data_IF_643080961295
#
_entry.id   IF_643080961295
#
_cell.length_a   1.000
_cell.length_b   1.000
_cell.length_c   1.000
_cell.angle_alpha   90.00
_cell.angle_beta   90.00
_cell.angle_gamma   90.00
#
_symmetry.space_group_name_H-M   'P 1'
#
loop_
_entity.id
_entity.type
_entity.pdbx_description
1 polymer ?
#
# COMPACT_ATOMS: atom_id res chain seq x y z
N UNK A 1 35.76 32.70 -14.38
CA UNK A 1 36.09 31.61 -13.61
C UNK A 1 35.73 32.32 -11.97
N UNK A 2 34.52 31.50 -11.32
CA UNK A 2 34.06 31.93 -10.15
C UNK A 2 34.84 30.82 -8.84
N UNK A 3 35.40 31.76 -8.18
CA UNK A 3 36.05 31.35 -6.98
C UNK A 3 35.07 30.81 -6.05
N UNK A 4 34.66 29.16 -5.76
CA UNK A 4 34.48 29.03 -4.34
C UNK A 4 34.67 29.25 -3.27
N UNK A 5 33.98 30.11 -2.15
CA UNK A 5 34.15 30.07 -1.13
C UNK A 5 34.46 28.95 -0.30
N UNK A 6 35.96 29.41 0.42
CA UNK A 6 36.38 28.13 1.02
C UNK A 6 35.27 27.67 2.22
N UNK A 7 35.21 26.07 2.20
CA UNK A 7 34.09 25.83 2.75
C UNK A 7 34.95 25.29 4.51
N UNK A 8 33.92 25.58 5.52
CA UNK A 8 34.33 25.34 6.54
C UNK A 8 34.24 24.09 6.73
N UNK A 9 35.15 23.00 6.68
CA UNK A 9 35.82 22.31 7.05
C UNK A 9 35.37 21.67 8.70
N UNK A 10 34.23 21.46 9.01
CA UNK A 10 34.34 20.73 10.61
C UNK A 10 34.39 19.49 10.70
N UNK A 11 35.81 19.46 11.46
CA UNK A 11 35.73 17.63 12.00
C UNK A 11 35.39 17.85 13.19
N UNK A 12 34.33 16.78 13.52
CA UNK A 12 33.91 16.42 14.97
C UNK A 12 34.85 15.05 15.41
N UNK A 13 36.14 15.83 15.97
CA UNK A 13 37.06 14.15 16.51
C UNK A 13 35.85 14.18 17.90
N UNK A 14 36.48 12.62 18.47
CA UNK A 14 35.76 12.52 20.07
C UNK A 14 36.80 12.96 20.86
N UNK A 15 36.24 13.94 22.20
CA UNK A 15 37.21 14.24 23.02
C UNK A 15 38.07 13.48 23.85
N UNK A 16 39.23 13.79 23.78
CA UNK A 16 40.44 12.71 24.80
C UNK A 16 40.13 12.24 26.16
N UNK A 17 40.44 10.76 26.51
CA UNK A 17 40.12 10.51 27.70
C UNK A 17 40.35 11.35 28.76
N UNK A 18 39.46 12.58 29.73
CA UNK A 18 40.11 12.90 30.51
C UNK A 18 39.61 14.47 30.31
N UNK A 19 39.22 14.79 28.77
CA UNK A 19 39.06 16.15 28.56
C UNK A 19 38.03 16.84 29.33
N UNK A 20 38.77 17.83 30.57
CA UNK A 20 37.16 18.91 31.06
C UNK A 20 36.76 19.85 30.01
N UNK A 21 35.18 20.08 29.59
CA UNK A 21 34.93 20.78 28.95
C UNK A 21 35.27 22.36 28.86
N UNK A 22 35.81 22.81 28.56
CA UNK A 22 36.36 24.49 28.51
C UNK A 22 35.21 25.52 28.88
N UNK A 23 35.19 25.91 30.16
CA UNK A 23 34.38 27.12 30.66
C UNK A 23 34.81 28.44 30.94
N UNK A 24 34.50 29.12 29.66
CA UNK A 24 35.54 30.64 29.80
C UNK A 24 35.43 30.72 31.14
N UNK A 25 36.49 31.56 31.68
CA UNK A 25 36.34 32.32 33.45
C UNK A 25 35.49 33.16 33.14
N UNK A 26 35.63 34.08 32.35
CA UNK A 26 35.16 35.51 33.05
C UNK A 26 33.52 35.63 32.44
N UNK A 27 32.60 34.61 32.90
CA UNK A 27 31.05 34.79 32.12
C UNK A 27 30.34 34.03 33.36
N UNK A 28 30.92 33.57 34.51
CA UNK A 28 30.57 33.13 35.57
C UNK A 28 28.95 33.84 35.99
N UNK A 29 27.95 34.60 35.39
CA UNK A 29 26.54 34.36 35.24
C UNK A 29 26.51 33.43 35.02
N UNK A 30 26.53 32.08 35.76
CA UNK A 30 25.14 31.63 36.34
C UNK A 30 24.03 31.59 36.16
N UNK A 31 23.51 31.70 34.54
CA UNK A 31 21.97 31.36 34.38
C UNK A 31 21.25 30.37 34.83
N UNK A 32 20.47 30.55 35.68
CA UNK A 32 19.77 29.50 36.69
C UNK A 32 18.53 29.28 35.61
N UNK A 33 18.74 28.16 34.64
CA UNK A 33 17.60 27.99 34.12
C UNK A 33 16.29 27.01 35.04
N UNK A 34 15.69 27.49 35.95
CA UNK A 34 14.89 26.94 36.16
C UNK A 34 13.58 26.75 35.23
N UNK A 35 13.77 25.33 35.32
CA UNK A 35 12.52 24.81 34.19
C UNK A 35 11.52 24.77 34.93
N UNK A 36 9.92 25.20 35.00
CA UNK A 36 8.55 25.33 35.77
C UNK A 36 8.36 24.13 34.89
N UNK A 37 7.66 22.65 35.12
CA UNK A 37 7.27 21.87 34.37
C UNK A 37 5.87 22.69 33.89
N UNK A 38 5.66 22.93 32.64
CA UNK A 38 4.27 23.26 32.12
C UNK A 38 3.57 22.59 32.63
N UNK A 39 2.58 22.78 33.43
CA UNK A 39 1.11 21.92 33.37
C UNK A 39 0.80 21.59 32.69
N UNK A 40 0.30 19.60 32.45
CA UNK A 40 0.22 18.75 31.19
C UNK A 40 -0.84 19.67 30.52
N UNK A 41 -0.77 20.40 29.62
CA UNK A 41 -2.01 20.96 28.55
C UNK A 41 -2.84 20.11 28.14
N UNK A 42 -3.81 19.15 29.19
CA UNK A 42 -4.89 18.13 29.61
C UNK A 42 -5.77 18.91 27.67
N UNK A 43 -5.36 18.21 26.65
CA UNK A 43 -6.21 18.24 25.26
C UNK A 43 -7.96 18.29 25.45
N UNK A 44 -8.71 18.81 25.58
CA UNK A 44 -10.04 18.64 25.78
C UNK A 44 -10.44 18.11 24.25
N UNK A 45 -9.74 17.92 23.28
CA UNK A 45 -10.18 17.17 21.84
C UNK A 45 -10.61 16.30 22.22
N UNK A 46 -12.06 15.51 22.19
CA UNK A 46 -12.37 14.32 22.07
C UNK A 46 -12.43 14.07 20.11
N UNK A 47 -11.85 13.28 19.44
CA UNK A 47 -11.87 12.94 18.08
C UNK A 47 -13.34 12.46 17.78
N UNK A 48 -14.34 13.61 16.95
CA UNK A 48 -15.15 12.82 16.40
C UNK A 48 -15.13 11.35 15.87
N UNK A 49 -15.35 10.60 16.61
CA UNK A 49 -15.67 8.59 16.33
C UNK A 49 -16.75 8.57 14.91
N UNK A 50 -17.31 8.34 13.72
CA UNK A 50 -18.42 7.94 13.73
C UNK A 50 -19.06 7.25 14.01
N UNK A 51 -20.37 6.86 14.43
CA UNK A 51 -20.89 5.81 15.01
C UNK A 51 -20.41 4.56 14.32
N UNK A 52 -20.14 3.25 15.01
CA UNK A 52 -20.16 1.64 14.19
C UNK A 52 -21.11 1.20 13.19
N UNK A 53 -21.11 1.13 11.99
CA UNK A 53 -22.23 1.16 11.50
C UNK A 53 -22.34 -0.93 11.07
N UNK A 54 -22.77 -1.60 11.92
CA UNK A 54 -22.51 -3.03 11.61
C UNK A 54 -22.77 -3.81 10.12
N UNK A 55 -21.89 -4.45 9.76
CA UNK A 55 -21.55 -4.94 8.79
C UNK A 55 -22.91 -5.99 8.49
N UNK A 56 -23.16 -5.63 7.49
CA UNK A 56 -24.44 -6.17 6.32
C UNK A 56 -23.99 -6.59 5.58
N UNK A 57 -23.85 -8.09 5.22
CA UNK A 57 -23.99 -8.96 4.19
C UNK A 57 -24.40 -8.25 2.62
N UNK A 58 -23.08 -7.79 1.75
CA UNK A 58 -23.56 -7.26 0.29
C UNK A 58 -23.57 -8.42 -0.44
N UNK A 59 -24.59 -8.18 -1.38
CA UNK A 59 -24.70 -9.40 -2.81
C UNK A 59 -23.67 -8.79 -3.47
N UNK A 60 -22.09 -9.73 -3.83
CA UNK A 60 -21.16 -8.98 -4.68
C UNK A 60 -22.25 -8.95 -5.99
N UNK A 61 -21.42 -7.80 -6.71
CA UNK A 61 -21.73 -8.44 -8.51
C UNK A 61 -20.47 -9.09 -8.78
N UNK A 62 -21.29 -10.39 -9.26
CA UNK A 62 -20.37 -11.32 -10.02
C UNK A 62 -19.76 -10.74 -10.59
N UNK A 63 -17.97 -10.95 -10.32
CA UNK A 63 -17.34 -10.63 -11.85
C UNK A 63 -18.00 -11.40 -12.84
N UNK A 64 -17.56 -10.72 -14.02
CA UNK A 64 -17.70 -11.13 -15.46
C UNK A 64 -16.54 -12.05 -15.55
N UNK A 65 -15.42 -12.48 -15.04
CA UNK A 65 -14.35 -13.42 -15.18
C UNK A 65 -14.62 -14.46 -14.31
N UNK A 66 -13.94 -14.99 -14.41
CA UNK A 66 -13.63 -16.63 -13.73
C UNK A 66 -12.67 -16.13 -12.88
N UNK A 67 -13.25 -15.23 -10.93
CA UNK A 67 -11.64 -14.96 -10.38
C UNK A 67 -11.94 -15.93 -9.20
N UNK A 68 -10.53 -15.76 -8.49
CA UNK A 68 -9.89 -16.28 -7.33
C UNK A 68 -9.87 -15.40 -6.14
N UNK A 69 -10.28 -16.28 -5.43
CA UNK A 69 -9.57 -14.94 -3.74
C UNK A 69 -8.35 -15.55 -3.29
N UNK A 70 -7.61 -15.19 -2.99
CA UNK A 70 -6.33 -15.84 -2.10
C UNK A 70 -5.66 -15.38 -1.42
N UNK A 71 -4.73 -16.11 -0.23
CA UNK A 71 -3.82 -15.69 0.74
C UNK A 71 -3.27 -17.01 1.01
N UNK A 72 -1.65 -16.29 1.07
CA UNK A 72 -1.04 -17.13 1.37
C UNK A 72 -0.33 -17.28 2.78
N UNK A 73 0.12 -18.40 3.40
CA UNK A 73 1.16 -17.84 4.89
C UNK A 73 2.49 -18.60 4.37
N UNK A 74 3.42 -17.65 4.97
CA UNK A 74 5.35 -17.85 4.78
C UNK A 74 5.94 -18.22 5.93
N UNK A 75 6.83 -19.02 6.68
CA UNK A 75 7.69 -18.51 7.51
C UNK A 75 8.40 -17.73 7.55
N UNK A 76 8.48 -16.84 6.19
CA UNK A 76 9.10 -15.50 6.21
C UNK A 76 8.59 -14.59 5.22
N UNK A 77 9.51 -13.68 4.95
CA UNK A 77 9.11 -12.37 3.78
C UNK A 77 10.10 -12.56 2.44
N UNK A 78 10.98 -13.18 2.16
CA UNK A 78 11.78 -13.74 1.17
C UNK A 78 11.65 -15.22 0.71
N UNK A 79 11.33 -15.66 -0.90
CA UNK A 79 10.99 -16.93 -0.66
C UNK A 79 12.11 -17.69 -1.30
N UNK A 80 13.86 -17.28 -1.05
CA UNK A 80 14.69 -18.05 -1.22
C UNK A 80 15.29 -18.42 0.02
N UNK A 81 14.86 -17.61 1.08
CA UNK A 81 14.99 -18.37 2.54
C UNK A 81 13.93 -18.75 3.52
N UNK A 82 12.32 -18.82 2.85
CA UNK A 82 11.51 -18.91 3.70
C UNK A 82 10.55 -20.18 2.67
N UNK A 83 9.84 -20.98 3.67
CA UNK A 83 8.84 -21.88 3.06
C UNK A 83 7.32 -21.07 2.96
N UNK A 84 6.91 -21.78 1.92
CA UNK A 84 5.36 -21.75 1.63
C UNK A 84 4.56 -22.61 2.94
N UNK A 85 4.27 -22.13 3.70
CA UNK A 85 3.65 -23.22 4.32
C UNK A 85 2.26 -23.88 3.63
N UNK A 86 0.63 -22.77 3.67
CA UNK A 86 0.19 -23.36 2.95
C UNK A 86 -0.97 -22.18 2.41
N UNK A 87 -1.77 -22.68 0.47
CA UNK A 87 -2.46 -21.65 0.20
C UNK A 87 -3.61 -21.52 0.59
N UNK A 88 -4.55 -20.82 1.03
CA UNK A 88 -5.80 -20.63 0.95
C UNK A 88 -6.79 -20.14 -0.29
N UNK A 89 -7.90 -20.70 -1.00
CA UNK A 89 -8.46 -19.88 -1.85
C UNK A 89 -10.14 -20.19 -1.48
N UNK A 90 -10.57 -19.03 -2.38
CA UNK A 90 -12.20 -18.97 -2.33
C UNK A 90 -12.51 -18.58 -3.84
N UNK A 91 -13.74 -19.55 -4.18
CA UNK A 91 -14.61 -18.44 -5.18
C UNK A 91 -15.59 -17.89 -5.33
N UNK A 92 -15.45 -16.67 -5.48
CA UNK A 92 -16.73 -15.60 -5.31
C UNK A 92 -17.54 -15.89 -6.04
N UNK A 93 -17.39 -17.14 -6.79
CA UNK A 93 -19.23 -17.53 -7.29
C UNK A 93 -19.35 -18.65 -6.59
N UNK A 94 -18.84 -19.21 -5.54
CA UNK A 94 -19.73 -20.06 -5.11
C UNK A 94 -20.55 -19.53 -4.12
N UNK A 95 -22.03 -19.91 -4.06
CA UNK A 95 -22.99 -19.46 -3.10
C UNK A 95 -22.51 -20.19 -2.05
N UNK A 96 -21.90 -20.99 -1.77
CA UNK A 96 -21.58 -21.28 -0.10
C UNK A 96 -20.00 -20.47 -0.11
N UNK A 97 -19.78 -20.38 -0.25
CA UNK A 97 -18.11 -19.30 -0.64
C UNK A 97 -17.48 -20.32 0.61
N UNK A 98 -17.51 -21.46 0.23
CA UNK A 98 -16.19 -22.39 1.18
C UNK A 98 -14.72 -22.11 0.64
N UNK A 99 -14.23 -22.12 1.66
CA UNK A 99 -12.61 -22.15 1.65
C UNK A 99 -11.70 -23.28 1.38
N UNK A 100 -10.91 -23.54 0.87
CA UNK A 100 -9.95 -24.93 0.32
C UNK A 100 -9.25 -23.82 1.01
N UNK A 101 -7.96 -24.94 1.59
CA UNK A 101 -6.91 -24.85 1.65
C UNK A 101 -5.67 -26.18 1.05
N UNK A 102 -5.02 -25.12 0.59
CA UNK A 102 -3.77 -26.74 -0.18
C UNK A 102 -2.66 -26.40 0.76
N UNK A 103 -2.09 -27.68 0.99
CA UNK A 103 -1.14 -28.25 2.17
C UNK A 103 -0.74 -29.03 1.81
N UNK A 104 0.72 -29.35 1.84
CA UNK A 104 1.55 -30.91 1.70
C UNK A 104 2.54 -30.56 2.51
N UNK A 105 3.11 -31.57 3.17
CA UNK A 105 4.25 -31.38 3.79
C UNK A 105 5.77 -31.33 2.60
N UNK A 106 5.70 -31.56 1.44
CA UNK A 106 6.23 -31.25 0.45
C UNK A 106 5.69 -30.03 -0.35
N UNK A 107 6.43 -28.63 -0.24
CA UNK A 107 6.43 -27.56 -0.42
C UNK A 107 6.31 -27.61 -1.88
N UNK A 108 7.04 -28.22 -2.77
CA UNK A 108 6.72 -28.61 -4.36
C UNK A 108 5.56 -29.22 -4.56
N UNK A 109 4.92 -29.92 -3.62
CA UNK A 109 3.22 -30.33 -4.29
C UNK A 109 2.57 -29.14 -3.99
N UNK A 110 2.65 -28.32 -2.97
CA UNK A 110 1.46 -27.29 -2.63
C UNK A 110 1.46 -26.53 -3.89
N UNK A 111 2.76 -26.02 -4.54
CA UNK A 111 3.01 -25.10 -5.63
C UNK A 111 2.34 -25.42 -6.83
N UNK A 112 2.32 -27.23 -7.03
CA UNK A 112 2.00 -27.59 -8.12
C UNK A 112 0.66 -27.78 -8.08
N UNK A 113 -0.19 -28.25 -6.87
CA UNK A 113 -1.60 -28.35 -6.72
C UNK A 113 -2.42 -26.98 -7.27
N UNK A 114 -1.63 -25.63 -6.66
CA UNK A 114 -1.92 -24.52 -7.09
C UNK A 114 -1.72 -24.57 -7.98
N UNK A 115 -0.81 -24.34 -9.13
CA UNK A 115 -0.66 -23.92 -10.19
C UNK A 115 -1.68 -24.52 -11.06
N UNK A 116 -1.79 -26.17 -11.06
CA UNK A 116 -2.98 -27.10 -11.92
C UNK A 116 -4.61 -26.60 -11.25
N UNK A 117 -5.18 -25.51 -10.06
CA UNK A 117 -6.14 -25.57 -9.99
C UNK A 117 -6.06 -24.05 -10.64
N UNK A 118 -5.21 -23.31 -11.11
CA UNK A 118 -5.37 -21.91 -11.72
C UNK A 118 -5.82 -22.41 -13.43
N UNK A 119 -5.08 -23.35 -13.52
CA UNK A 119 -4.96 -23.67 -14.86
C UNK A 119 -6.85 -24.94 -15.49
N UNK A 120 -6.64 -25.51 -14.66
CA UNK A 120 -7.65 -26.53 -14.89
C UNK A 120 -9.54 -26.02 -14.66
N UNK A 121 -9.22 -24.82 -13.74
CA UNK A 121 -10.57 -24.47 -13.59
C UNK A 121 -10.70 -22.82 -14.76
N UNK A 122 -9.37 -22.70 -15.44
CA UNK A 122 -9.83 -21.53 -16.07
C UNK A 122 -9.65 -20.28 -15.32
N UNK A 123 -8.88 -20.07 -14.22
CA UNK A 123 -8.83 -18.72 -13.72
C UNK A 123 -8.36 -17.43 -14.37
N UNK A 124 -9.36 -16.61 -14.55
CA UNK A 124 -8.70 -15.74 -15.35
C UNK A 124 -8.34 -14.14 -14.54
N UNK A 125 -8.68 -14.12 -13.21
CA UNK A 125 -8.04 -13.34 -12.32
C UNK A 125 -8.27 -13.56 -11.28
N UNK A 126 -6.81 -13.35 -10.30
CA UNK A 126 -6.76 -13.67 -8.96
C UNK A 126 -6.85 -12.31 -7.89
N UNK A 127 -7.72 -12.37 -6.58
CA UNK A 127 -7.72 -11.11 -6.05
C UNK A 127 -6.76 -10.96 -4.67
N UNK A 128 -6.13 -10.22 -3.95
CA UNK A 128 -5.79 -10.87 -2.76
C UNK A 128 -5.96 -9.65 -2.16
N UNK A 129 -5.07 -9.69 -0.79
CA UNK A 129 -4.59 -7.76 -0.25
C UNK A 129 -3.54 -8.19 -0.29
N UNK A 130 -2.32 -7.05 -0.53
CA UNK A 130 -0.90 -6.88 -0.69
C UNK A 130 -0.37 -8.20 -1.82
N UNK A 131 -1.32 -8.53 -2.69
CA UNK A 131 -1.17 -9.57 -3.74
C UNK A 131 0.18 -9.46 -4.26
N UNK A 132 0.73 -8.67 -4.54
CA UNK A 132 1.97 -8.47 -5.31
C UNK A 132 3.08 -9.89 -4.61
N UNK A 133 3.20 -9.95 -3.09
CA UNK A 133 3.80 -10.21 -2.03
C UNK A 133 3.31 -12.06 -2.73
N UNK A 134 2.10 -12.52 -2.46
CA UNK A 134 1.89 -13.56 -2.91
C UNK A 134 2.09 -14.41 -4.32
N UNK A 135 1.78 -13.72 -4.72
CA UNK A 135 2.16 -13.98 -6.58
C UNK A 135 3.32 -14.14 -6.91
N UNK A 136 4.52 -13.14 -6.08
CA UNK A 136 5.97 -12.90 -6.00
C UNK A 136 6.35 -14.15 -5.54
N UNK A 137 5.97 -14.36 -4.46
CA UNK A 137 6.73 -15.77 -3.51
C UNK A 137 6.26 -16.73 -4.27
N UNK A 138 4.88 -17.24 -4.89
CA UNK A 138 4.84 -18.25 -5.57
C UNK A 138 5.15 -18.93 -6.84
N UNK A 139 5.69 -17.68 -7.56
CA UNK A 139 6.64 -16.99 -8.51
C UNK A 139 7.82 -17.87 -8.35
N UNK A 140 8.68 -17.31 -7.91
CA UNK A 140 9.86 -17.62 -7.06
C UNK A 140 10.14 -18.78 -6.61
N UNK A 141 8.96 -19.85 -6.35
CA UNK A 141 8.82 -20.85 -5.74
C UNK A 141 8.71 -21.49 -7.36
N UNK A 142 7.75 -21.40 -8.52
CA UNK A 142 7.62 -22.37 -9.43
C UNK A 142 9.21 -22.27 -10.31
N UNK A 143 9.93 -20.76 -10.15
CA UNK A 143 11.42 -20.64 -10.75
C UNK A 143 12.54 -21.76 -9.94
N UNK A 144 12.13 -21.91 -8.49
CA UNK A 144 13.05 -22.78 -7.62
C UNK A 144 12.51 -24.33 -7.74
N UNK A 145 11.16 -24.54 -8.11
CA UNK A 145 11.21 -26.49 -8.56
C UNK A 145 11.32 -26.54 -9.77
N UNK A 146 11.36 -25.80 -10.68
CA UNK A 146 11.22 -25.80 -11.99
C UNK A 146 9.81 -26.34 -12.36
N UNK A 147 9.05 -25.63 -11.79
CA UNK A 147 7.47 -26.02 -12.75
C UNK A 147 6.80 -24.67 -13.18
N UNK A 148 6.86 -25.21 -14.65
CA UNK A 148 6.03 -24.50 -15.58
C UNK A 148 4.76 -24.14 -15.28
N UNK A 149 4.25 -22.57 -15.23
CA UNK A 149 3.31 -22.15 -14.74
C UNK A 149 3.05 -20.80 -15.57
N UNK A 150 2.38 -20.77 -17.47
CA UNK A 150 2.61 -19.90 -18.27
C UNK A 150 1.25 -19.12 -17.78
N UNK A 151 0.14 -20.14 -17.00
CA UNK A 151 -1.07 -19.02 -16.31
C UNK A 151 -0.96 -17.92 -15.80
N UNK A 152 0.36 -17.87 -14.98
CA UNK A 152 0.86 -16.84 -14.28
C UNK A 152 0.86 -15.37 -14.89
N UNK A 153 1.74 -15.80 -15.96
CA UNK A 153 1.45 -14.68 -17.55
C UNK A 153 0.32 -14.00 -17.96
N UNK A 154 -0.68 -14.53 -17.88
CA UNK A 154 -2.05 -14.74 -18.31
C UNK A 154 -3.17 -14.33 -17.37
N UNK A 155 -2.96 -14.25 -16.29
CA UNK A 155 -3.53 -13.78 -15.02
C UNK A 155 -4.07 -12.46 -14.40
N UNK A 156 -4.99 -11.45 -14.88
CA UNK A 156 -4.89 -10.42 -14.09
C UNK A 156 -5.02 -10.21 -12.48
N UNK A 157 -4.61 -9.68 -12.14
CA UNK A 157 -4.30 -9.24 -10.33
C UNK A 157 -5.33 -7.78 -10.07
N UNK A 158 -6.05 -8.27 -9.09
CA UNK A 158 -6.71 -7.83 -8.52
C UNK A 158 -6.54 -7.41 -7.45
N UNK A 159 -5.74 -6.17 -6.20
CA UNK A 159 -5.03 -6.05 -5.26
C UNK A 159 -5.93 -5.33 -4.39
N UNK A 160 -6.73 -5.84 -3.21
CA UNK A 160 -7.37 -5.09 -2.71
C UNK A 160 -6.57 -3.86 -1.77
N UNK A 161 -5.59 -4.17 -1.55
CA UNK A 161 -4.38 -3.16 -0.88
C UNK A 161 -4.28 -2.05 -1.86
N UNK A 162 -4.20 -1.77 -3.12
CA UNK A 162 -3.99 -1.09 -4.21
C UNK A 162 -5.25 0.31 -3.90
N UNK A 163 -6.51 -0.91 -4.19
CA UNK A 163 -7.79 0.03 -3.72
C UNK A 163 -7.63 0.93 -2.57
N UNK A 164 -7.83 0.04 -1.68
CA UNK A 164 -7.85 0.88 -0.20
C UNK A 164 -6.95 1.73 -0.24
N UNK A 165 -5.27 2.11 -0.74
CA UNK A 165 -5.19 3.06 -0.93
C UNK A 165 -5.31 4.41 -1.88
N UNK A 166 -5.53 3.90 -3.12
CA UNK A 166 -6.06 4.72 -4.10
C UNK A 166 -7.76 5.19 -4.17
N UNK A 167 -8.68 4.27 -3.55
CA UNK A 167 -10.33 4.78 -3.44
C UNK A 167 -10.49 4.38 -4.97
N UNK A 168 -9.62 3.59 -6.05
CA UNK A 168 -10.08 2.74 -7.15
C UNK A 168 -9.15 2.06 -7.85
N UNK A 169 -9.51 1.68 -8.70
CA UNK A 169 -8.72 0.74 -10.21
C UNK A 169 -7.56 1.38 -10.63
N UNK A 170 -6.28 0.75 -11.07
CA UNK A 170 -5.48 1.40 -12.22
C UNK A 170 -4.64 2.14 -11.10
N UNK A 171 -3.06 2.39 -11.84
CA UNK A 171 -1.67 3.23 -11.14
C UNK A 171 -2.37 4.47 -11.12
N UNK A 172 -2.48 4.46 -9.73
CA UNK A 172 -2.65 6.50 -9.62
C UNK A 172 -0.92 6.06 -8.74
N UNK A 173 0.03 7.18 -8.99
CA UNK A 173 0.93 7.53 -7.79
C UNK A 173 0.68 8.41 -6.61
N UNK A 174 0.65 7.89 -5.58
CA UNK A 174 0.35 8.36 -4.09
C UNK A 174 1.54 7.71 -2.76
N UNK A 175 1.45 9.04 -1.80
CA UNK A 175 2.76 8.44 -0.90
C UNK A 175 1.64 7.76 0.61
N UNK A 176 0.69 7.61 0.05
CA UNK A 176 -0.63 7.45 1.24
C UNK A 176 -0.25 5.93 1.61
N UNK A 177 -0.18 5.60 2.84
CA UNK A 177 0.31 4.28 3.55
C UNK A 177 -1.18 3.38 3.13
N UNK A 178 -1.72 2.05 2.44
CA UNK A 178 -3.01 1.55 2.33
C UNK A 178 -3.35 1.18 3.62
N UNK A 179 -2.08 0.90 5.16
CA UNK A 179 -2.98 0.28 5.92
C UNK A 179 -3.16 -1.23 5.59
N UNK A 180 -3.15 -1.78 6.53
CA UNK A 180 -3.01 -3.61 6.79
C UNK A 180 -4.53 -3.86 6.45
N UNK A 181 -4.52 -4.99 6.05
CA UNK A 181 -5.67 -5.70 5.90
C UNK A 181 -7.01 -5.65 7.27
N UNK A 182 -6.18 -6.09 8.76
CA UNK A 182 -6.57 -5.80 9.84
C UNK A 182 -7.02 -4.41 10.38
N UNK A 183 -6.45 -3.49 10.08
CA UNK A 183 -6.65 -2.08 10.38
C UNK A 183 -7.93 -1.83 9.43
N UNK A 184 -8.27 -2.39 7.94
CA UNK A 184 -9.84 -2.39 7.43
C UNK A 184 -10.78 -2.73 8.07
N UNK A 185 -10.49 -4.50 8.11
CA UNK A 185 -11.50 -5.03 9.04
C UNK A 185 -12.13 -4.66 10.28
N UNK A 186 -11.13 -4.53 11.13
CA UNK A 186 -11.38 -3.29 12.36
C UNK A 186 -12.12 -2.27 12.44
N UNK A 187 -11.85 -1.33 10.99
CA UNK A 187 -12.65 -0.65 10.95
C UNK A 187 -14.14 -1.14 10.16
N UNK A 188 -14.00 -1.49 9.48
CA UNK A 188 -15.42 -1.80 8.61
C UNK A 188 -16.46 -3.00 9.59
N UNK A 189 -15.56 -3.84 9.72
CA UNK A 189 -16.47 -4.94 10.37
C UNK A 189 -16.13 -5.70 11.89
N UNK A 190 -15.03 -4.30 12.49
CA UNK A 190 -14.82 -5.25 13.82
C UNK A 190 -14.38 -6.20 14.27
N UNK A 191 -13.73 -6.61 13.28
CA UNK A 191 -13.13 -7.91 13.24
C UNK A 191 -11.23 -7.70 13.49
N UNK A 192 -10.92 -8.84 14.04
CA UNK A 192 -9.53 -8.56 14.40
C UNK A 192 -8.63 -10.04 13.95
N UNK A 193 -7.59 -10.12 13.65
CA UNK A 193 -6.73 -11.07 13.61
C UNK A 193 -7.12 -12.10 14.80
N UNK A 194 -7.20 -13.54 14.28
CA UNK A 194 -6.77 -14.89 15.09
C UNK A 194 -5.85 -14.58 15.97
N UNK A 195 -4.70 -14.75 15.24
CA UNK A 195 -3.39 -14.86 15.91
C UNK A 195 -2.45 -13.64 15.22
N UNK A 196 -0.98 -13.16 15.50
CA UNK A 196 -0.34 -12.65 15.18
C UNK A 196 0.77 -13.93 14.25
N UNK A 197 1.73 -12.68 13.49
CA UNK A 197 2.86 -13.48 12.74
C UNK A 197 3.64 -14.37 13.71
N UNK A 198 3.67 -13.98 14.88
CA UNK A 198 5.01 -14.32 16.09
C UNK A 198 4.31 -15.42 16.23
N UNK A 199 2.92 -15.67 16.61
CA UNK A 199 2.46 -16.88 17.27
C UNK A 199 2.11 -17.85 15.76
N UNK A 200 1.17 -17.59 14.88
CA UNK A 200 1.60 -18.25 13.75
C UNK A 200 2.91 -18.79 13.15
N UNK A 201 4.55 -18.04 13.33
CA UNK A 201 5.88 -18.65 13.54
C UNK A 201 5.49 -19.66 14.66
N UNK A 202 5.10 -19.94 15.94
CA UNK A 202 5.23 -20.51 16.69
C UNK A 202 4.90 -22.02 16.33
N UNK A 203 3.51 -21.44 16.04
CA UNK A 203 2.24 -22.62 15.65
C UNK A 203 3.44 -23.66 15.14
N UNK A 204 3.86 -22.83 13.46
CA UNK A 204 4.77 -23.49 12.83
C UNK A 204 5.79 -24.53 13.33
N UNK A 205 6.29 -24.02 14.45
CA UNK A 205 7.01 -24.83 14.94
C UNK A 205 7.37 -25.46 15.78
N UNK A 206 5.70 -25.73 16.08
CA UNK A 206 5.28 -26.79 17.20
C UNK A 206 4.49 -27.87 16.43
N UNK A 207 4.37 -27.50 14.96
CA UNK A 207 3.37 -28.71 13.85
C UNK A 207 2.20 -28.14 14.56
N UNK A 208 1.58 -27.15 15.00
CA UNK A 208 -0.07 -27.17 15.08
C UNK A 208 -0.18 -26.27 13.48
N UNK A 209 -0.32 -27.21 12.30
CA UNK A 209 -0.44 -26.66 11.30
C UNK A 209 -2.11 -26.31 10.86
N UNK A 210 -2.98 -27.17 11.75
CA UNK A 210 -4.31 -27.13 11.62
C UNK A 210 -4.86 -24.87 12.02
N UNK A 211 -4.02 -24.82 12.52
CA UNK A 211 -3.98 -23.93 13.37
C UNK A 211 -3.69 -22.43 12.19
N UNK A 212 -2.85 -22.87 11.84
CA UNK A 212 -2.59 -21.75 10.59
C UNK A 212 -3.43 -21.76 9.24
N UNK A 213 -3.68 -23.16 8.92
CA UNK A 213 -4.37 -23.36 8.33
C UNK A 213 -6.02 -22.24 8.50
N UNK A 214 -6.28 -22.67 10.01
CA UNK A 214 -7.96 -22.15 10.20
C UNK A 214 -7.40 -20.36 10.10
N UNK A 215 -5.90 -19.38 10.21
CA UNK A 215 -5.69 -17.96 10.38
C UNK A 215 -6.06 -18.05 9.10
N UNK A 216 -5.39 -18.48 8.05
CA UNK A 216 -5.46 -18.14 6.07
C UNK A 216 -6.48 -17.97 5.85
N UNK A 217 -7.75 -18.75 6.40
CA UNK A 217 -9.00 -19.21 5.98
C UNK A 217 -9.53 -18.22 6.44
N UNK A 218 -9.17 -17.52 7.25
CA UNK A 218 -10.10 -16.03 8.22
C UNK A 218 -9.47 -14.72 7.52
N UNK A 219 -8.65 -15.11 7.03
CA UNK A 219 -7.67 -13.81 6.24
C UNK A 219 -8.47 -13.56 4.29
N UNK A 220 -8.61 -14.90 4.21
CA UNK A 220 -8.97 -14.72 2.82
C UNK A 220 -10.59 -14.38 2.83
N UNK A 221 -11.43 -14.67 3.89
CA UNK A 221 -12.75 -14.26 4.65
C UNK A 221 -13.00 -13.42 4.24
N UNK A 222 -11.92 -12.37 5.02
CA UNK A 222 -12.20 -11.11 5.44
C UNK A 222 -11.15 -10.16 3.90
N UNK A 223 -10.55 -10.85 2.99
CA UNK A 223 -10.14 -10.25 2.05
C UNK A 223 -11.71 -10.33 0.84
N UNK A 224 -12.64 -11.35 0.74
CA UNK A 224 -13.65 -11.17 0.43
C UNK A 224 -14.31 -10.31 0.89
N UNK A 225 -14.42 -10.09 2.41
CA UNK A 225 -15.88 -9.04 2.64
C UNK A 225 -15.24 -7.45 1.96
N UNK A 226 -13.99 -7.40 1.83
CA UNK A 226 -13.35 -5.96 1.53
C UNK A 226 -13.80 -6.11 0.32
N UNK A 227 -13.60 -6.85 -0.56
CA UNK A 227 -13.68 -7.42 -1.61
C UNK A 227 -15.20 -6.81 -2.04
N UNK A 228 -16.22 -7.50 -1.38
CA UNK A 228 -17.63 -7.25 -2.00
C UNK A 228 -17.70 -6.00 -2.11
N UNK A 229 -17.57 -5.22 -0.50
CA UNK A 229 -17.63 -3.95 -0.24
C UNK A 229 -17.20 -3.17 -1.62
N UNK A 230 -15.64 -3.12 -1.75
CA UNK A 230 -15.71 -2.17 -2.94
C UNK A 230 -15.95 -2.42 -4.07
N UNK A 231 -16.44 -3.99 -4.18
CA UNK A 231 -17.47 -3.86 -5.62
C UNK A 231 -18.96 -2.77 -5.42
N UNK A 232 -19.59 -2.59 -4.30
CA UNK A 232 -20.53 -2.25 -4.07
C UNK A 232 -20.17 -0.37 -3.96
N UNK A 233 -19.46 -0.40 -3.82
CA UNK A 233 -18.99 1.47 -3.62
C UNK A 233 -18.39 1.58 -5.02
N UNK A 234 -17.77 1.32 -5.80
CA UNK A 234 -17.52 1.18 -6.71
C UNK A 234 -18.06 1.56 -8.55
N UNK A 235 -19.31 0.95 -8.16
CA UNK A 235 -20.58 0.17 -8.61
C UNK A 235 -20.90 2.23 -9.80
N UNK A 236 -20.91 1.98 -11.13
CA UNK A 236 -21.64 3.02 -11.62
C UNK A 236 -22.75 2.98 -11.33
N UNK A 237 -23.23 4.37 -10.48
CA UNK A 237 -24.56 4.54 -10.17
C UNK A 237 -25.22 4.03 -11.31
N UNK A 238 -26.80 3.54 -11.13
CA UNK A 238 -27.24 3.73 -12.57
C UNK A 238 -28.12 4.94 -12.60
N UNK A 239 -28.31 5.51 -14.12
CA UNK A 239 -28.63 6.27 -14.23
C UNK A 239 -29.62 6.98 -13.48
N UNK A 240 -29.70 7.70 -12.82
CA UNK A 240 -31.12 7.98 -11.59
C UNK A 240 -32.34 7.92 -12.91
N UNK A 241 -33.31 7.05 -12.79
CA UNK A 241 -34.58 7.44 -12.97
C UNK A 241 -35.28 8.77 -12.47
N UNK A 242 -35.03 9.58 -13.33
CA UNK A 242 -35.52 10.86 -13.45
C UNK A 242 -36.79 10.74 -12.31
N UNK A 243 -36.65 10.91 -10.93
CA UNK A 243 -37.82 11.45 -10.44
C UNK A 243 -38.17 12.46 -11.01
N UNK A 244 -39.26 12.21 -11.85
CA UNK A 244 -40.11 13.67 -12.54
C UNK A 244 -40.44 14.65 -10.95
N UNK A 245 -39.67 15.56 -10.78
CA UNK A 245 -39.35 16.35 -9.70
C UNK A 245 -40.47 17.21 -10.22
N UNK A 246 -41.77 17.19 -10.06
CA UNK A 246 -42.14 18.06 -10.05
C UNK A 246 -42.53 19.49 -9.07
N UNK A 247 -40.75 19.79 -9.24
CA UNK A 247 -40.47 20.63 -8.81
C UNK A 247 -39.88 21.76 -9.55
N UNK A 248 -40.03 21.98 -10.99
CA UNK A 248 -39.93 22.49 -12.69
C UNK A 248 -41.41 23.68 -12.12
N UNK A 249 -41.92 23.62 -11.48
CA UNK A 249 -43.19 25.14 -11.89
C UNK A 249 -42.06 26.34 -10.91
N UNK A 250 -42.18 27.15 -11.61
CA UNK A 250 -41.70 28.55 -10.93
C UNK A 250 -40.20 28.75 -10.68
N UNK A 251 -39.11 28.44 -11.58
CA UNK A 251 -38.28 29.76 -11.96
C UNK A 251 -38.84 30.22 -13.34
N UNK A 252 -39.49 31.39 -13.16
CA UNK A 252 -39.59 32.14 -14.60
C UNK A 252 -37.99 32.73 -14.68
N UNK A 253 -37.08 32.73 -15.45
CA UNK A 253 -36.00 32.75 -16.13
C UNK A 253 -36.09 34.22 -16.27
N UNK A 254 -35.29 35.16 -15.66
CA UNK A 254 -35.24 37.04 -15.82
C UNK A 254 -34.32 36.93 -16.95
N UNK A 255 -34.66 37.61 -17.79
CA UNK A 255 -34.33 38.42 -18.83
C UNK A 255 -32.35 38.39 -18.92
N UNK A 256 -31.70 37.64 -20.24
CA UNK A 256 -30.89 37.28 -20.32
C UNK A 256 -29.81 39.06 -20.16
N UNK A 257 -29.05 39.30 -19.58
CA UNK A 257 -28.16 39.88 -19.88
C UNK A 257 -27.10 39.19 -21.31
N UNK A 258 -26.37 40.08 -22.19
CA UNK A 258 -26.13 39.40 -23.13
C UNK A 258 -24.22 39.31 -22.76
N UNK A 259 -23.87 37.77 -22.17
CA UNK A 259 -22.94 37.20 -21.98
C UNK A 259 -22.20 37.56 -23.08
N UNK A 260 -20.73 38.04 -23.24
CA UNK A 260 -19.59 38.33 -24.31
C UNK A 260 -19.05 36.58 -24.66
N UNK A 261 -19.48 36.67 -26.08
CA UNK A 261 -18.10 34.98 -26.39
C UNK A 261 -16.61 34.97 -25.94
N UNK A 262 -16.44 34.14 -25.36
CA UNK A 262 -15.37 33.49 -24.64
C UNK A 262 -14.07 33.39 -26.30
N UNK A 263 -13.55 33.90 -25.88
CA UNK A 263 -12.10 33.80 -27.26
C UNK A 263 -11.92 32.56 -27.36
N UNK A 264 -11.40 32.44 -28.57
CA UNK A 264 -11.04 30.93 -28.96
C UNK A 264 -9.96 30.57 -28.51
N UNK A 265 -9.83 29.37 -27.77
CA UNK A 265 -8.64 28.42 -27.21
C UNK A 265 -7.34 28.84 -28.61
N UNK A 266 -7.01 29.78 -28.35
CA UNK A 266 -5.21 29.54 -29.23
C UNK A 266 -4.18 28.46 -28.85
N UNK A 267 -3.67 28.02 -29.60
CA UNK A 267 -2.39 26.74 -29.67
C UNK A 267 -1.78 26.94 -28.09
N UNK A 268 -1.50 26.20 -27.63
CA UNK A 268 -0.84 26.29 -26.18
C UNK A 268 0.99 25.97 -26.92
N UNK A 269 1.36 26.94 -26.48
CA UNK A 269 2.91 26.72 -27.15
C UNK A 269 3.74 25.86 -26.62
N UNK A 270 4.33 24.97 -26.92
CA UNK A 270 5.43 24.16 -25.94
C UNK A 270 6.74 25.00 -25.82
N UNK A 271 6.50 25.61 -25.01
CA UNK A 271 7.31 26.44 -23.77
C UNK A 271 9.09 25.86 -23.98
N UNK A 272 9.66 26.43 -23.72
CA UNK A 272 10.95 25.90 -23.87
C UNK A 272 11.30 25.39 -22.12
N UNK A 273 12.00 24.62 -22.30
CA UNK A 273 12.47 23.95 -20.46
C UNK A 273 12.81 25.45 -19.77
N UNK A 274 12.32 25.75 -18.58
CA UNK A 274 12.31 26.31 -17.86
C UNK A 274 13.29 25.78 -16.92
N UNK A 275 15.01 26.15 -16.97
CA UNK A 275 15.81 25.53 -15.56
C UNK A 275 15.25 26.08 -14.37
N UNK A 276 15.16 24.81 -13.60
CA UNK A 276 15.11 25.55 -11.68
C UNK A 276 16.46 25.52 -11.37
N UNK A 277 16.93 27.14 -11.19
CA UNK A 277 17.78 26.94 -10.69
C UNK A 277 18.07 26.38 -9.17
N UNK A 278 19.68 25.78 -9.17
CA UNK A 278 20.00 24.66 -8.23
C UNK A 278 19.69 23.57 -8.65
N UNK A 279 18.67 23.27 -9.79
CA UNK A 279 18.30 21.57 -9.33
C UNK A 279 18.72 21.09 -11.43
N UNK A 280 19.31 20.05 -10.87
CA UNK A 280 19.49 19.37 -12.24
C UNK A 280 17.96 18.55 -12.71
N UNK A 281 17.92 18.54 -14.29
CA UNK A 281 16.89 17.41 -14.35
C UNK A 281 17.55 15.92 -14.90
N UNK A 282 17.13 14.88 -14.51
CA UNK A 282 17.54 13.79 -14.97
C UNK A 282 16.48 12.74 -15.56
N UNK A 283 16.90 11.81 -16.14
CA UNK A 283 16.19 11.71 -16.90
C UNK A 283 16.62 9.66 -16.95
N UNK A 284 15.66 9.24 -16.13
CA UNK A 284 16.19 7.25 -16.04
C UNK A 284 16.01 6.86 -17.15
N UNK A 285 17.01 6.42 -17.71
CA UNK A 285 17.34 5.17 -18.95
C UNK A 285 16.39 4.19 -18.96
N UNK A 286 16.11 3.79 -17.85
CA UNK A 286 14.84 2.41 -18.26
C UNK A 286 13.75 2.60 -18.42
N UNK A 287 13.14 4.21 -17.47
CA UNK A 287 11.65 4.27 -17.07
C UNK A 287 11.27 5.51 -17.97
N UNK A 288 12.70 6.08 -18.29
CA UNK A 288 11.88 7.70 -19.03
C UNK A 288 11.41 8.54 -18.17
N UNK A 289 11.19 8.30 -17.00
CA UNK A 289 10.90 9.65 -15.80
C UNK A 289 11.61 9.88 -15.57
N UNK A 290 11.33 11.45 -15.34
CA UNK A 290 11.83 12.81 -15.28
C UNK A 290 11.89 13.03 -13.82
N UNK A 291 13.25 13.56 -13.46
CA UNK A 291 13.56 14.06 -11.76
C UNK A 291 14.24 15.38 -11.50
N UNK A 292 13.61 16.25 -10.88
CA UNK A 292 14.84 17.08 -10.14
C UNK A 292 15.15 16.87 -8.95
N UNK A 293 16.81 17.23 -9.42
CA UNK A 293 17.61 16.84 -8.19
C UNK A 293 18.38 18.31 -8.06
N UNK A 294 18.81 18.67 -6.40
CA UNK A 294 19.65 19.39 -6.40
C UNK A 294 21.03 19.09 -6.59
N UNK A 295 21.51 20.18 -7.26
CA UNK A 295 22.95 20.67 -7.49
C UNK A 295 24.09 20.00 -6.79
N UNK A 296 23.46 19.99 -5.78
CA UNK A 296 24.44 19.78 -4.35
C UNK A 296 24.04 18.26 -3.89
N UNK A 297 23.27 17.28 -4.47
CA UNK A 297 23.41 15.90 -4.52
C UNK A 297 24.41 15.47 -5.67
N UNK A 298 25.63 14.68 -4.48
CA UNK A 298 26.93 14.21 -4.66
C UNK A 298 26.52 12.66 -5.35
N UNK A 299 25.72 11.76 -4.52
CA UNK A 299 25.64 10.64 -5.31
C UNK A 299 23.99 10.79 -5.54
N UNK A 300 23.63 10.12 -6.54
CA UNK A 300 21.87 9.95 -7.12
C UNK A 300 21.59 8.80 -6.04
N UNK A 301 22.48 7.67 -5.61
CA UNK A 301 22.32 6.35 -5.08
C UNK A 301 21.59 7.07 -3.74
N UNK A 302 22.55 7.68 -3.37
CA UNK A 302 22.07 8.04 -1.57
C UNK A 302 21.04 8.67 -1.54
N UNK A 303 20.24 9.00 -2.25
CA UNK A 303 18.87 10.37 -2.43
C UNK A 303 17.55 8.96 -1.91
N UNK A 304 17.89 7.62 -2.92
CA UNK A 304 16.95 6.80 -3.13
C UNK A 304 16.80 5.76 -2.12
N UNK A 305 18.24 5.23 -1.50
CA UNK A 305 18.30 4.27 -0.86
C UNK A 305 18.22 4.74 0.92
N UNK A 306 18.24 6.28 0.69
CA UNK A 306 18.28 6.36 2.27
C UNK A 306 19.36 5.58 3.45
N UNK A 307 20.74 4.81 2.98
CA UNK A 307 21.59 4.25 3.49
C UNK A 307 22.68 5.74 3.04
N UNK A 308 22.90 6.12 4.53
CA UNK A 308 24.56 6.82 4.71
C UNK A 308 25.78 5.62 5.24
N UNK A 309 26.19 5.39 4.12
CA UNK A 309 27.79 4.81 4.50
C UNK A 309 28.36 4.77 5.98
N UNK A 310 28.17 3.70 6.60
CA UNK A 310 28.88 3.50 7.65
C UNK A 310 30.44 3.54 7.16
N UNK A 311 30.85 4.68 7.43
CA UNK A 311 32.22 5.12 7.07
C UNK A 311 33.09 3.97 8.10
N UNK A 312 34.01 3.59 7.20
CA UNK A 312 35.82 2.54 8.03
C UNK A 312 36.29 3.84 8.23
#
# INVERSE_FOLDING_TARGET
MVEEPPGLEIRVEKAPEGAEAFVPEDDKKAVKFILEPEAPKVSTFVPYVPPFTPWRPVEPQMPIRRSLIIDIETTGNQPWESRLICISLMDPADPDLDVITIYDEEEEKTVRTFIEVLQQNGIEEVIGYNLLFDYRFIFAKCLRYRIAAPILDEQKLYDIMEIMEKGRRGFVYGRNKPGRLEDWTKFLFGESKLMTNREMLQAWGEGRVDDIIKYNRDDVRKTYKLWALAQLVLQPMPPSTETSSHAAEAIIPAAASPVAQPETLGDVPTGRTSEIPGYRRVVSRHSMAEQWIPETAKVYRDFITGLEEEAQ
#
